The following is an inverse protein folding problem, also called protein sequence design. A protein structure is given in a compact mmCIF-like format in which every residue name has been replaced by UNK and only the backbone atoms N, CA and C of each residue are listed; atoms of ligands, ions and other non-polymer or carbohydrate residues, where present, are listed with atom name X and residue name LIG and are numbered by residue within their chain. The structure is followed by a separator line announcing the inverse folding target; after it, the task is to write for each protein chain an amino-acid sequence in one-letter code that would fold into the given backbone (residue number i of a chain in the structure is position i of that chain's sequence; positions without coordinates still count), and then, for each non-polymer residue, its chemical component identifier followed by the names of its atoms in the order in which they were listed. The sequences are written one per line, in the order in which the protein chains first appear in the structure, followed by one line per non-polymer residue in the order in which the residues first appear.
data_IF_385762857495
#
_entry.id   IF_385762857495
#
_cell.length_a   1.000
_cell.length_b   1.000
_cell.length_c   1.000
_cell.angle_alpha   90.00
_cell.angle_beta   90.00
_cell.angle_gamma   90.00
#
_symmetry.space_group_name_H-M   'P 1'
#
loop_
_entity.id
_entity.type
_entity.pdbx_description
1 polymer ?
#
# COMPACT_ATOMS: atom_id res chain seq x y z
N UNK A 1 -0.11 19.73 -3.48
CA UNK A 1 -1.75 18.97 -2.43
C UNK A 1 -1.02 18.81 -0.87
N UNK A 2 -1.96 19.73 -0.36
CA UNK A 2 -1.66 19.66 1.03
C UNK A 2 -2.50 18.38 1.86
N UNK A 3 -1.51 17.96 2.37
CA UNK A 3 -1.92 16.27 3.13
C UNK A 3 -2.98 16.06 2.48
N UNK A 4 -2.72 15.65 1.30
CA UNK A 4 -3.30 14.31 0.61
C UNK A 4 -1.56 13.22 -0.18
N UNK A 5 -1.47 12.37 -0.09
CA UNK A 5 -0.44 11.39 -0.65
C UNK A 5 -1.14 10.53 -1.63
N UNK A 6 -0.62 10.53 -2.92
CA UNK A 6 -0.45 9.62 -3.35
C UNK A 6 0.12 8.58 -3.40
N UNK A 7 -0.58 6.75 -3.19
CA UNK A 7 -0.24 5.81 -3.15
C UNK A 7 -0.58 4.71 -4.05
N UNK A 8 0.82 4.29 -4.31
CA UNK A 8 0.91 3.44 -4.95
C UNK A 8 0.38 1.64 -5.02
N UNK A 9 -0.68 0.98 -5.28
CA UNK A 9 -0.77 0.02 -5.27
C UNK A 9 -0.67 -1.36 -6.39
N UNK A 10 1.14 -1.50 -6.10
CA UNK A 10 1.16 -2.89 -7.01
C UNK A 10 0.56 -4.12 -6.87
N UNK A 11 0.52 -4.49 -8.14
CA UNK A 11 -0.36 -6.02 -7.76
C UNK A 11 -0.56 -6.46 -9.68
N UNK A 12 -0.22 -8.06 -9.24
CA UNK A 12 0.11 -9.24 -10.16
C UNK A 12 -1.39 -9.13 -11.09
N UNK A 13 -1.54 -8.80 -12.68
CA UNK A 13 -2.58 -9.62 -12.96
C UNK A 13 -2.44 -10.54 -14.06
N UNK A 14 -2.79 -11.41 -13.62
CA UNK A 14 -2.75 -12.72 -14.51
C UNK A 14 -2.89 -13.10 -16.17
N UNK A 15 -2.26 -12.84 -16.95
CA UNK A 15 -3.31 -13.28 -18.29
C UNK A 15 -3.36 -14.72 -18.57
N UNK A 16 -4.59 -15.03 -18.30
CA UNK A 16 -4.96 -16.62 -18.31
C UNK A 16 -5.15 -16.91 -19.61
N UNK A 17 -5.44 -16.08 -20.79
CA UNK A 17 -6.07 -16.37 -22.15
C UNK A 17 -5.07 -16.51 -23.05
N UNK A 18 -3.73 -16.21 -22.88
CA UNK A 18 -2.79 -16.84 -24.24
C UNK A 18 -1.20 -16.96 -23.52
N UNK A 19 -0.84 -16.51 -22.69
CA UNK A 19 0.46 -16.53 -21.81
C UNK A 19 0.65 -17.19 -20.65
N UNK A 20 -0.22 -17.52 -19.92
CA UNK A 20 -0.12 -17.76 -18.43
C UNK A 20 1.40 -17.19 -17.69
N UNK A 21 1.07 -15.76 -17.83
CA UNK A 21 1.57 -15.50 -17.02
C UNK A 21 1.50 -14.04 -16.09
N UNK A 22 2.19 -13.55 -15.45
CA UNK A 22 1.67 -12.67 -14.36
C UNK A 22 2.20 -11.25 -15.09
N UNK A 23 1.14 -10.22 -14.96
CA UNK A 23 1.68 -8.78 -15.57
C UNK A 23 1.87 -7.82 -14.34
N UNK A 24 2.93 -7.31 -14.38
CA UNK A 24 2.82 -6.03 -12.86
C UNK A 24 2.22 -4.55 -13.51
N UNK A 25 0.94 -4.48 -12.69
CA UNK A 25 0.14 -3.45 -12.20
C UNK A 25 0.25 -2.58 -11.36
N UNK A 26 -0.12 -1.24 -11.50
CA UNK A 26 -0.19 -0.56 -10.49
C UNK A 26 -1.25 0.33 -10.64
N UNK A 27 -1.68 1.10 -9.59
CA UNK A 27 -3.32 1.51 -8.99
C UNK A 27 -2.55 3.01 -8.42
N UNK A 28 -2.59 4.75 -9.05
CA UNK A 28 -2.38 5.41 -8.04
C UNK A 28 -3.74 5.96 -7.51
N UNK A 29 -3.69 5.90 -5.69
CA UNK A 29 -5.34 6.19 -5.16
C UNK A 29 -4.47 7.58 -4.41
N UNK A 30 -5.29 8.58 -4.53
CA UNK A 30 -5.01 9.97 -3.59
C UNK A 30 -6.00 9.42 -2.08
N UNK A 31 -5.20 9.78 -1.28
CA UNK A 31 -5.59 9.55 0.28
C UNK A 31 -5.33 10.96 1.00
N UNK A 32 -6.26 10.90 1.83
CA UNK A 32 -5.77 12.28 2.74
C UNK A 32 -5.02 11.77 4.57
N UNK A 33 -4.13 12.35 4.54
CA UNK A 33 -3.45 12.95 5.69
C UNK A 33 -3.83 13.27 7.12
N UNK A 34 -4.24 12.78 8.10
CA UNK A 34 -4.80 13.27 9.15
C UNK A 34 -3.32 14.11 9.56
N UNK A 35 -2.68 14.92 10.21
CA UNK A 35 -1.76 15.75 10.53
C UNK A 35 -1.08 14.50 12.02
N UNK A 36 -1.97 13.98 12.88
CA UNK A 36 -1.15 13.16 13.51
C UNK A 36 -0.05 11.90 12.67
N UNK A 37 -0.44 11.42 11.55
CA UNK A 37 0.60 10.67 10.66
C UNK A 37 2.09 11.18 10.14
N UNK A 38 2.98 11.03 10.98
CA UNK A 38 4.60 11.73 10.05
C UNK A 38 5.00 10.46 9.46
N UNK A 39 4.45 10.00 7.97
CA UNK A 39 4.87 9.37 7.05
C UNK A 39 5.99 9.74 6.02
N UNK A 40 6.90 8.92 5.78
CA UNK A 40 7.67 9.11 4.64
C UNK A 40 7.71 8.42 3.11
N UNK A 41 8.27 8.58 2.17
CA UNK A 41 8.29 7.89 1.23
C UNK A 41 8.52 6.62 1.15
N UNK A 42 8.37 5.07 0.40
CA UNK A 42 8.66 4.06 0.93
C UNK A 42 7.82 3.09 2.25
N UNK A 43 6.80 4.19 3.13
CA UNK A 43 6.04 3.88 3.73
C UNK A 43 5.10 2.79 3.80
N UNK A 44 4.35 1.62 4.01
CA UNK A 44 3.50 1.03 3.88
C UNK A 44 2.40 1.52 4.67
N UNK A 45 1.17 2.06 4.25
CA UNK A 45 0.06 2.50 4.50
C UNK A 45 -0.96 1.70 4.44
N UNK A 46 -1.68 1.34 5.85
CA UNK A 46 -3.22 1.58 5.49
C UNK A 46 -4.28 2.16 5.51
N UNK A 47 -5.34 2.14 4.46
CA UNK A 47 -6.23 3.36 3.94
C UNK A 47 -7.59 2.84 4.13
N UNK A 48 -8.26 3.47 4.50
CA UNK A 48 -9.76 3.50 4.58
C UNK A 48 -10.41 4.03 3.26
N UNK A 49 -11.64 3.69 2.67
CA UNK A 49 -12.54 4.26 1.69
C UNK A 49 -13.39 5.20 2.67
N UNK A 50 -13.57 5.96 2.09
CA UNK A 50 -14.33 7.34 3.18
C UNK A 50 -15.53 8.26 2.18
N UNK A 51 -16.10 8.93 2.80
CA UNK A 51 -16.82 10.02 1.70
C UNK A 51 -15.84 10.27 0.83
N UNK A 52 -16.13 11.36 -0.40
CA UNK A 52 -15.47 11.94 -0.85
C UNK A 52 -15.50 13.20 -0.45
N UNK A 53 -13.92 14.16 0.21
CA UNK A 53 -13.45 14.94 0.28
C UNK A 53 -12.69 15.97 -0.57
N UNK A 54 -12.60 15.09 -1.92
CA UNK A 54 -12.65 16.13 -2.97
C UNK A 54 -12.49 15.40 -4.17
N UNK A 55 -12.08 15.78 -5.69
CA UNK A 55 -12.52 15.15 -6.43
C UNK A 55 -11.99 13.74 -6.67
N UNK A 56 -10.39 13.39 -6.11
CA UNK A 56 -9.60 12.49 -6.39
C UNK A 56 -9.70 11.80 -5.17
N UNK A 57 -10.13 12.27 -4.00
CA UNK A 57 -9.90 11.98 -2.65
C UNK A 57 -11.05 11.52 -1.98
N UNK A 58 -11.16 10.21 -1.94
CA UNK A 58 -12.15 9.28 -1.56
C UNK A 58 -12.00 8.34 -0.62
N UNK A 59 -10.35 8.24 0.27
CA UNK A 59 -9.62 7.54 1.05
C UNK A 59 -9.02 7.88 2.14
N UNK A 60 -8.98 7.78 3.04
CA UNK A 60 -8.86 8.30 4.56
C UNK A 60 -7.56 7.10 5.18
N UNK A 61 -6.25 8.33 5.58
CA UNK A 61 -5.54 7.22 6.36
C UNK A 61 -5.42 6.45 7.71
N UNK A 62 -5.44 5.22 7.95
CA UNK A 62 -6.03 4.54 9.09
C UNK A 62 -4.38 4.21 9.74
N UNK A 63 -3.26 3.71 9.25
CA UNK A 63 -2.13 3.12 9.96
C UNK A 63 -0.98 3.22 8.85
N UNK A 64 0.33 3.06 9.58
CA UNK A 64 1.77 3.63 9.32
C UNK A 64 2.39 2.42 9.13
N UNK A 65 2.96 1.85 8.22
CA UNK A 65 3.66 0.27 8.73
C UNK A 65 5.02 1.06 8.66
N UNK A 66 5.97 1.10 9.27
CA UNK A 66 7.58 1.58 8.65
C UNK A 66 8.10 0.51 8.19
N UNK A 67 8.60 0.62 7.29
CA UNK A 67 9.62 -0.28 6.09
C UNK A 67 11.02 -0.66 6.78
N UNK A 68 11.55 0.77 7.95
CA UNK A 68 12.74 0.50 8.37
C UNK A 68 12.33 -0.33 10.23
N UNK A 69 11.61 -0.52 10.64
CA UNK A 69 11.09 -0.91 11.95
C UNK A 69 11.58 -2.62 11.81
N UNK A 70 12.82 -3.00 12.49
CA UNK A 70 13.15 -4.22 12.56
C UNK A 70 11.85 -4.46 13.86
N UNK A 71 11.36 -5.51 13.61
CA UNK A 71 10.81 -6.23 14.34
C UNK A 71 11.26 -7.77 14.54
N UNK A 72 12.65 -8.05 15.40
CA UNK A 72 13.11 -9.30 15.06
C UNK A 72 12.49 -10.27 16.12
N UNK A 73 12.77 -11.27 15.00
CA UNK A 73 12.76 -13.13 16.20
C UNK A 73 11.96 -13.96 15.35
N UNK A 74 12.54 -14.92 14.87
CA UNK A 74 12.50 -16.33 14.37
C UNK A 74 10.93 -16.57 13.64
N UNK A 75 11.28 -17.17 12.72
CA UNK A 75 12.06 -18.48 12.37
C UNK A 75 11.57 -18.72 11.03
N UNK A 76 12.78 -19.25 10.24
CA UNK A 76 13.53 -19.90 8.95
C UNK A 76 13.35 -21.02 9.20
N UNK A 77 12.02 -22.01 9.22
CA UNK A 77 12.45 -23.49 9.29
C UNK A 77 11.23 -23.40 7.79
N UNK A 78 12.56 -23.83 6.83
CA UNK A 78 12.80 -25.21 6.30
C UNK A 78 13.14 -26.28 6.69
N UNK A 79 12.22 -26.95 7.25
CA UNK A 79 12.32 -28.86 7.76
C UNK A 79 11.79 -29.20 6.69
N UNK A 80 13.05 -30.09 5.44
CA UNK A 80 12.44 -30.80 4.65
C UNK A 80 13.04 -32.26 5.70
N UNK A 81 12.51 -33.65 5.12
CA UNK A 81 12.27 -34.87 5.86
C UNK A 81 11.08 -34.61 6.83
#
# INVERSE_FOLDING_TARGET
MNRTIIVCRNYLHYVKKKYQRYEKRHSNIAAHISRCFRVKEGDHVIIGQCRPLAKTVRFNFLKVIPVGSKSGSGNKAFAAV
#
